data_IF_927089805076
#
_entry.id   IF_927089805076
#
_cell.length_a   1.000
_cell.length_b   1.000
_cell.length_c   1.000
_cell.angle_alpha   90.00
_cell.angle_beta   90.00
_cell.angle_gamma   90.00
#
_symmetry.space_group_name_H-M   'P 1'
#
loop_
_entity.id
_entity.type
_entity.pdbx_description
1 polymer ?
#
# COMPACT_ATOMS: atom_id res chain seq x y z
N UNK A 1 12.89 -5.32 6.51
CA UNK A 1 11.38 -5.37 6.70
C UNK A 1 10.13 -4.90 5.98
N UNK A 2 9.17 -5.51 5.55
CA UNK A 2 8.12 -4.76 4.31
C UNK A 2 6.82 -4.45 5.38
N UNK A 3 6.05 -3.06 5.09
CA UNK A 3 4.97 -2.72 5.36
C UNK A 3 4.42 -4.11 5.58
N UNK A 4 3.39 -4.39 6.54
CA UNK A 4 1.73 -4.84 6.82
C UNK A 4 1.02 -3.77 6.11
N UNK A 5 -0.02 -4.45 5.09
CA UNK A 5 -0.94 -4.18 4.59
C UNK A 5 -2.39 -5.33 4.56
N UNK A 6 -2.96 -4.92 6.08
CA UNK A 6 -3.93 -5.99 6.38
C UNK A 6 -4.95 -5.90 6.17
N UNK A 7 -5.40 -4.73 5.43
CA UNK A 7 -6.47 -4.37 4.60
C UNK A 7 -6.63 -5.07 2.81
N UNK A 8 -5.41 -5.36 2.63
CA UNK A 8 -5.39 -5.78 1.39
C UNK A 8 -4.63 -7.30 1.41
N UNK A 9 -3.98 -7.52 2.33
CA UNK A 9 -3.05 -8.91 2.16
C UNK A 9 -3.65 -9.58 3.80
N UNK A 10 -4.57 -9.12 4.45
CA UNK A 10 -4.73 -9.79 5.78
C UNK A 10 -5.66 -10.98 5.22
N UNK A 11 -5.70 -12.07 6.14
CA UNK A 11 -6.58 -13.07 6.62
C UNK A 11 -7.55 -12.82 7.78
N UNK A 12 -8.60 -13.57 7.41
CA UNK A 12 -9.57 -12.88 8.67
C UNK A 12 -9.84 -14.81 9.11
N UNK A 13 -9.67 -14.54 10.20
CA UNK A 13 -10.24 -15.79 11.35
C UNK A 13 -11.08 -15.85 11.97
N UNK A 14 -12.55 -16.70 11.69
CA UNK A 14 -13.67 -16.76 12.25
C UNK A 14 -14.00 -17.08 13.86
N UNK A 15 -14.60 -15.89 14.93
CA UNK A 15 -14.65 -16.35 16.27
C UNK A 15 -15.34 -18.13 16.72
N UNK A 16 -14.88 -18.96 17.83
CA UNK A 16 -15.57 -20.04 17.55
C UNK A 16 -15.37 -21.21 17.08
N UNK A 17 -14.04 -20.81 16.21
CA UNK A 17 -13.96 -22.16 15.63
C UNK A 17 -12.11 -21.84 15.59
N UNK A 18 -11.50 -23.17 15.35
CA UNK A 18 -10.21 -23.02 15.37
C UNK A 18 -9.91 -23.04 14.11
N UNK A 19 -9.18 -22.11 13.81
CA UNK A 19 -8.43 -21.58 12.02
C UNK A 19 -7.23 -22.03 11.96
N UNK A 20 -7.28 -23.00 11.07
CA UNK A 20 -5.84 -23.25 11.01
C UNK A 20 -5.13 -22.72 9.39
N UNK A 21 -4.34 -21.94 9.31
CA UNK A 21 -3.56 -21.47 8.27
C UNK A 21 -2.22 -22.09 7.56
N UNK A 22 -2.20 -22.92 6.92
CA UNK A 22 -0.58 -23.52 6.38
C UNK A 22 -0.33 -21.90 5.21
N UNK A 23 1.48 -21.67 5.30
CA UNK A 23 1.84 -20.96 4.86
C UNK A 23 2.95 -21.25 3.85
N UNK A 24 2.71 -20.95 3.10
CA UNK A 24 4.20 -21.15 1.99
C UNK A 24 5.14 -20.44 1.23
N UNK A 25 6.45 -20.18 1.37
CA UNK A 25 6.75 -19.14 0.79
C UNK A 25 7.30 -19.26 -0.46
N UNK A 26 7.29 -18.02 -1.22
CA UNK A 26 7.53 -18.19 -2.64
C UNK A 26 8.78 -16.82 -2.63
N UNK A 27 9.70 -17.25 -3.67
CA UNK A 27 11.03 -15.84 -4.03
C UNK A 27 10.10 -15.40 -5.30
N UNK A 28 10.11 -14.70 -5.67
CA UNK A 28 10.18 -14.08 -7.17
C UNK A 28 11.30 -13.14 -7.57
N UNK A 29 11.74 -13.47 -8.87
CA UNK A 29 12.74 -12.53 -9.15
C UNK A 29 12.49 -12.29 -10.71
N UNK A 30 12.70 -11.24 -10.91
CA UNK A 30 11.94 -10.52 -12.44
C UNK A 30 13.64 -10.19 -13.14
N UNK A 31 13.40 -10.38 -14.19
CA UNK A 31 14.47 -9.78 -15.18
C UNK A 31 14.29 -8.10 -15.29
N UNK A 32 15.84 -6.99 -15.43
CA UNK A 32 15.23 -6.02 -15.62
C UNK A 32 15.45 -5.99 -16.79
N UNK A 33 15.64 -4.24 -17.04
CA UNK A 33 15.51 -3.96 -18.51
C UNK A 33 16.83 -5.02 -19.20
N UNK A 34 16.81 -5.15 -20.49
CA UNK A 34 15.69 -5.18 -21.80
C UNK A 34 14.40 -5.99 -21.35
N UNK A 35 14.68 -6.98 -20.59
CA UNK A 35 13.37 -8.03 -20.54
C UNK A 35 12.20 -7.73 -19.56
N UNK A 36 12.54 -6.84 -18.50
CA UNK A 36 11.51 -6.22 -18.08
C UNK A 36 11.69 -4.97 -17.59
N UNK A 37 10.87 -3.76 -16.86
CA UNK A 37 11.06 -2.93 -15.84
C UNK A 37 10.76 -2.94 -14.57
N UNK A 38 11.20 -4.09 -14.06
CA UNK A 38 11.28 -3.69 -12.22
C UNK A 38 12.57 -2.82 -11.76
N UNK A 39 12.41 -2.66 -10.54
CA UNK A 39 12.66 -1.97 -9.93
C UNK A 39 13.73 -2.32 -8.83
N UNK A 40 14.84 -2.09 -8.31
CA UNK A 40 16.24 -2.75 -7.21
C UNK A 40 15.40 -1.67 -5.92
N UNK A 41 15.95 -0.63 -6.34
CA UNK A 41 15.72 0.36 -5.13
C UNK A 41 14.74 1.35 -5.95
N UNK A 42 13.15 1.10 -5.39
CA UNK A 42 11.87 1.93 -5.88
C UNK A 42 11.57 3.32 -4.89
N UNK A 43 12.90 3.15 -3.52
CA UNK A 43 12.57 4.51 -2.92
C UNK A 43 12.44 5.62 -2.89
N UNK A 44 11.55 6.23 -3.52
CA UNK A 44 11.92 7.58 -3.27
C UNK A 44 11.78 8.29 -2.10
N UNK A 45 12.56 9.69 -2.11
CA UNK A 45 11.85 11.37 -1.13
C UNK A 45 10.23 11.00 -1.02
N UNK A 46 9.69 10.41 -2.01
CA UNK A 46 7.95 10.32 -1.96
C UNK A 46 7.56 9.40 -1.42
N UNK A 47 8.37 8.46 -0.93
CA UNK A 47 7.82 7.33 -0.25
C UNK A 47 7.21 7.42 1.52
N UNK A 48 6.55 7.13 1.53
CA UNK A 48 5.82 7.77 3.19
C UNK A 48 6.37 6.24 3.92
N UNK A 49 6.47 5.33 3.77
CA UNK A 49 6.95 4.05 4.67
C UNK A 49 8.72 4.24 4.84
N UNK A 50 8.98 5.32 4.99
CA UNK A 50 10.76 5.65 4.72
C UNK A 50 11.55 4.38 5.63
N UNK A 51 11.33 3.69 6.68
CA UNK A 51 12.00 2.18 7.68
C UNK A 51 11.30 1.43 6.98
N UNK A 52 10.04 1.05 6.01
CA UNK A 52 9.86 -0.22 5.22
C UNK A 52 10.85 -0.59 3.77
N UNK A 53 10.87 -1.92 3.45
CA UNK A 53 11.51 -2.07 2.25
C UNK A 53 10.46 -1.60 1.07
N UNK A 54 10.68 -1.17 0.14
CA UNK A 54 10.01 -0.60 -1.49
C UNK A 54 9.09 -1.91 -1.60
N UNK A 55 7.72 -1.58 -2.31
CA UNK A 55 6.94 -2.20 -2.16
C UNK A 55 5.89 -1.65 -3.10
N UNK A 56 5.20 -2.25 -4.06
CA UNK A 56 4.71 -1.65 -5.09
C UNK A 56 2.82 -1.51 -4.38
N UNK A 57 2.08 -2.21 -3.38
CA UNK A 57 1.32 -0.97 -2.46
C UNK A 57 1.77 0.42 -1.63
N UNK A 58 2.89 0.08 -1.06
CA UNK A 58 3.42 1.57 -0.50
C UNK A 58 3.93 2.25 -1.35
N UNK A 59 4.35 1.87 -3.04
CA UNK A 59 4.84 2.87 -4.02
C UNK A 59 3.09 3.68 -3.95
N UNK A 60 1.98 2.81 -4.49
CA UNK A 60 1.01 3.48 -4.64
C UNK A 60 0.14 3.75 -3.45
N UNK A 61 0.04 3.79 -2.43
CA UNK A 61 -0.03 4.31 -1.46
C UNK A 61 0.62 6.03 -0.80
N UNK A 62 1.80 5.40 -1.20
CA UNK A 62 2.49 7.41 -1.14
C UNK A 62 2.42 8.27 -2.52
N UNK A 63 1.94 7.37 -3.42
CA UNK A 63 1.52 8.26 -4.82
C UNK A 63 0.36 8.96 -4.62
N UNK A 64 -0.41 8.25 -3.93
CA UNK A 64 -1.76 8.98 -3.42
C UNK A 64 -1.55 9.83 -2.23
N UNK A 65 -1.07 9.71 -1.25
CA UNK A 65 -0.65 10.37 -0.14
C UNK A 65 -0.43 11.68 -0.87
N UNK A 66 0.59 11.51 -1.72
CA UNK A 66 1.41 13.06 -1.84
C UNK A 66 0.32 13.71 -3.06
N UNK A 67 -0.81 13.25 -4.28
CA UNK A 67 -1.70 13.80 -4.96
C UNK A 67 -2.48 14.49 -3.32
N UNK A 68 -2.78 13.50 -2.27
CA UNK A 68 -4.35 14.31 -1.01
C UNK A 68 -3.27 15.36 -0.75
N UNK A 69 -2.34 15.12 -0.20
CA UNK A 69 -1.35 16.69 -0.09
C UNK A 69 -1.31 17.66 -0.11
N UNK A 70 -1.32 17.58 -1.97
CA UNK A 70 -1.34 19.01 -2.84
C UNK A 70 -2.43 19.52 -3.37
N UNK A 71 -4.01 18.53 -3.33
CA UNK A 71 -5.33 18.46 -3.49
C UNK A 71 -5.94 19.17 -2.25
N UNK A 72 -5.56 18.57 -0.94
CA UNK A 72 -6.51 18.39 -0.13
C UNK A 72 -5.57 19.39 1.11
N UNK A 73 -4.61 19.60 0.79
CA UNK A 73 -3.90 20.24 1.53
C UNK A 73 -3.20 19.49 2.94
N UNK A 74 -3.78 17.94 3.42
CA UNK A 74 -3.99 17.29 4.38
C UNK A 74 -3.32 16.19 3.26
N UNK A 75 -3.21 14.91 4.47
CA UNK A 75 -3.10 13.36 4.24
C UNK A 75 -4.36 12.39 4.71
N UNK A 76 -4.41 11.20 3.99
CA UNK A 76 -5.07 10.30 4.54
C UNK A 76 -4.61 9.82 6.10
N UNK A 77 -5.59 10.23 6.87
CA UNK A 77 -4.88 9.58 8.53
C UNK A 77 -4.68 8.26 8.72
N UNK A 78 -4.91 7.36 7.60
CA UNK A 78 -4.97 5.67 7.67
C UNK A 78 -3.10 5.58 7.73
N UNK A 79 -3.01 6.18 6.82
CA UNK A 79 -0.94 6.61 6.34
C UNK A 79 -0.28 7.14 7.56
N UNK A 80 1.15 6.88 7.08
CA UNK A 80 1.68 8.00 7.79
C UNK A 80 1.65 9.66 6.84
N UNK A 81 1.90 10.67 7.43
CA UNK A 81 1.99 11.90 6.81
C UNK A 81 2.95 11.71 5.36
N UNK A 82 2.25 12.41 4.30
CA UNK A 82 3.55 12.82 3.37
C UNK A 82 4.35 13.85 3.82
N UNK A 83 5.72 13.51 3.95
CA UNK A 83 6.74 14.82 4.54
C UNK A 83 5.96 15.71 5.60
N UNK A 84 5.94 16.70 5.36
CA UNK A 84 5.78 17.70 6.90
C UNK A 84 4.64 18.35 6.88
N UNK A 85 3.61 17.21 5.44
CA UNK A 85 2.14 17.71 5.40
C UNK A 85 1.23 16.92 6.58
N UNK A 86 0.45 17.37 7.33
CA UNK A 86 -0.33 16.73 8.44
C UNK A 86 -1.24 15.68 8.05
N UNK A 87 -1.98 14.76 8.26
CA UNK A 87 -3.31 14.30 7.96
C UNK A 87 -4.42 15.12 8.28
N UNK A 88 -5.47 14.76 7.69
CA UNK A 88 -6.57 15.36 7.44
C UNK A 88 -7.17 15.11 9.40
N UNK A 89 -7.81 16.42 9.78
CA UNK A 89 -8.62 15.67 11.07
C UNK A 89 -9.79 15.66 10.81
N UNK A 90 -10.42 14.33 11.45
CA UNK A 90 -11.94 13.79 11.40
C UNK A 90 -12.72 14.45 11.61
N UNK A 91 -13.09 15.63 12.29
CA UNK A 91 -13.81 16.54 12.33
C UNK A 91 -13.96 17.64 11.09
N UNK A 92 -12.93 17.87 10.66
CA UNK A 92 -13.30 18.62 9.68
C UNK A 92 -14.11 17.78 8.05
N UNK A 93 -15.26 18.85 8.15
CA UNK A 93 -16.04 17.89 7.00
C UNK A 93 -15.66 18.05 5.28
N UNK A 94 -15.00 19.49 5.22
CA UNK A 94 -14.91 20.21 4.11
C UNK A 94 -13.71 19.18 3.65
N UNK A 95 -12.32 18.91 4.23
CA UNK A 95 -11.20 18.25 4.07
C UNK A 95 -11.90 16.88 3.92
N UNK A 96 -12.79 15.99 4.91
CA UNK A 96 -12.94 14.86 4.89
C UNK A 96 -13.98 15.00 3.48
N UNK A 97 -14.84 15.29 3.19
CA UNK A 97 -15.22 15.15 1.68
C UNK A 97 -14.20 15.64 0.26
N UNK A 98 -12.83 16.37 0.53
CA UNK A 98 -12.14 16.31 -0.34
C UNK A 98 -11.45 14.97 -0.31
N UNK A 99 -10.93 14.92 0.42
CA UNK A 99 -10.41 13.54 0.75
C UNK A 99 -11.18 11.89 0.15
N UNK A 100 -12.53 12.10 0.43
CA UNK A 100 -13.22 11.24 -0.25
C UNK A 100 -13.32 11.15 -1.30
N UNK A 101 -13.63 12.05 -2.44
CA UNK A 101 -13.28 12.38 -3.90
C UNK A 101 -12.19 12.04 -4.95
N UNK A 102 -11.29 12.58 -3.98
CA UNK A 102 -9.86 12.92 -4.20
C UNK A 102 -9.12 11.57 -4.25
N UNK A 103 -9.34 10.81 -3.04
CA UNK A 103 -9.19 9.51 -3.28
C UNK A 103 -9.68 8.71 -4.26
N UNK A 104 -11.17 8.39 -4.43
CA UNK A 104 -11.78 7.88 -5.71
C UNK A 104 -10.94 8.28 -6.96
N UNK A 105 -10.54 9.52 -6.90
CA UNK A 105 -10.08 10.35 -8.68
C UNK A 105 -8.71 9.78 -8.24
N UNK A 106 -7.93 9.14 -7.21
CA UNK A 106 -6.61 8.87 -7.92
C UNK A 106 -6.54 7.28 -7.63
N UNK A 107 -7.47 6.79 -6.98
CA UNK A 107 -7.43 5.16 -7.50
C UNK A 107 -7.81 4.71 -8.82
N UNK A 108 -8.99 5.54 -9.50
CA UNK A 108 -9.25 5.26 -11.07
C UNK A 108 -8.19 6.16 -11.77
N UNK A 109 -7.78 6.89 -11.63
CA UNK A 109 -6.69 7.75 -12.63
C UNK A 109 -5.16 7.94 -12.39
N UNK A 110 -4.40 6.67 -11.36
CA UNK A 110 -3.43 6.84 -10.59
C UNK A 110 -2.29 7.18 -11.84
N UNK A 111 -2.59 6.47 -12.98
CA UNK A 111 -1.36 7.41 -14.56
C UNK A 111 -1.68 8.45 -14.55
N UNK A 112 -3.31 9.24 -14.54
CA UNK A 112 -3.12 11.23 -14.42
C UNK A 112 -2.54 11.76 -13.52
N UNK A 113 -2.58 11.43 -12.09
CA UNK A 113 -1.96 12.01 -10.88
C UNK A 113 -0.63 11.89 -10.94
N UNK A 114 0.45 10.69 -11.87
CA UNK A 114 1.42 10.69 -12.35
C UNK A 114 2.12 9.60 -11.50
N UNK A 115 1.60 8.65 -11.04
CA UNK A 115 1.93 7.28 -9.87
C UNK A 115 2.73 6.46 -11.27
N UNK A 116 3.89 6.00 -11.05
CA UNK A 116 5.23 4.96 -11.50
C UNK A 116 5.43 4.30 -10.39
N UNK A 117 4.39 3.44 -10.13
CA UNK A 117 4.91 2.01 -9.27
C UNK A 117 5.24 0.46 -10.04
N UNK A 118 6.28 0.91 -10.40
CA UNK A 118 6.94 -0.83 -10.57
C UNK A 118 6.96 -2.05 -10.21
N UNK A 119 7.03 -3.05 -10.28
CA UNK A 119 7.15 -4.41 -9.20
C UNK A 119 8.67 -4.39 -8.81
N UNK A 120 8.91 -4.46 -7.87
CA UNK A 120 10.03 -4.99 -7.56
C UNK A 120 10.98 -6.04 -7.84
N UNK A 121 12.25 -5.91 -8.47
CA UNK A 121 13.06 -7.01 -9.13
C UNK A 121 13.08 -8.48 -8.22
N UNK A 122 13.02 -8.31 -6.91
CA UNK A 122 13.32 -9.27 -6.03
C UNK A 122 12.15 -9.02 -4.86
N UNK A 123 10.95 -10.33 -4.72
CA UNK A 123 10.07 -10.52 -3.69
C UNK A 123 9.99 -11.63 -3.63
N UNK A 124 9.46 -11.82 -2.26
CA UNK A 124 8.59 -12.75 -1.26
C UNK A 124 7.27 -12.28 -1.35
N UNK A 125 6.77 -13.41 -1.38
CA UNK A 125 5.65 -13.82 -2.04
C UNK A 125 4.66 -15.32 -1.04
N UNK A 126 4.11 -14.79 -0.35
CA UNK A 126 3.41 -16.04 0.59
C UNK A 126 1.75 -16.12 0.16
N UNK A 127 1.78 -17.75 -0.02
CA UNK A 127 0.44 -18.23 -0.29
C UNK A 127 -0.01 -19.00 0.79
N UNK A 128 -1.27 -18.71 1.25
CA UNK A 128 -1.88 -19.16 2.46
C UNK A 128 -3.27 -20.19 2.11
N UNK A 129 -2.84 -21.22 2.82
CA UNK A 129 -4.13 -22.25 2.92
C UNK A 129 -4.81 -22.01 4.01
N UNK A 130 -6.45 -21.84 3.98
CA UNK A 130 -6.90 -21.92 5.25
C UNK A 130 -7.84 -23.43 5.57
N UNK A 131 -7.71 -23.36 6.82
CA UNK A 131 -8.83 -24.47 7.17
C UNK A 131 -9.17 -24.13 8.47
N UNK A 132 -10.52 -24.90 8.93
CA UNK A 132 -11.12 -25.00 10.37
C UNK A 132 -11.72 -26.06 10.67
N UNK A 133 -12.11 -25.81 11.86
CA UNK A 133 -12.93 -27.33 12.67
C UNK A 133 -12.91 -26.67 13.93
N UNK A 134 -14.26 -27.02 14.76
CA UNK A 134 -14.95 -26.98 16.02
C UNK A 134 -13.87 -26.73 16.44
N UNK A 135 -13.93 -25.70 17.41
CA UNK A 135 -12.86 -25.98 18.97
C UNK A 135 -13.13 -27.16 19.66
#
# INVERSE_FOLDING_TARGET
MEQPFPDTLGHSAPTGFVSSFGIKMKTMTRLPAPFGDCVREGKDDDFIFADKQYNTEGCQRSCIQKHLSAKCGCGDPRYPPYRATKNCPVDDPVKRECLKNEVQYAMRFSKQIGCKCKQPCTQDVYSVSYSASRW
#
